data_IF_735542682141
#
_entry.id   IF_735542682141
#
_cell.length_a   1.000
_cell.length_b   1.000
_cell.length_c   1.000
_cell.angle_alpha   90.00
_cell.angle_beta   90.00
_cell.angle_gamma   90.00
#
_symmetry.space_group_name_H-M   'P 1'
#
loop_
_entity.id
_entity.type
_entity.pdbx_description
1 polymer ?
#
# COMPACT_ATOMS: atom_id res chain seq x y z
N UNK A 1 -21.15 -56.05 -47.70
CA UNK A 1 -21.66 -55.24 -48.12
C UNK A 1 -22.66 -54.75 -47.40
N UNK A 2 -22.98 -53.51 -46.54
CA UNK A 2 -24.30 -53.17 -46.44
C UNK A 2 -23.41 -51.56 -45.51
N UNK A 3 -23.92 -50.88 -46.16
CA UNK A 3 -24.00 -49.30 -45.68
C UNK A 3 -25.43 -49.05 -44.76
N UNK A 4 -25.02 -48.10 -43.51
CA UNK A 4 -25.88 -47.77 -43.22
C UNK A 4 -25.35 -46.62 -42.17
N UNK A 5 -25.47 -45.32 -42.75
CA UNK A 5 -25.72 -43.94 -41.73
C UNK A 5 -26.28 -43.95 -41.13
N UNK A 6 -26.50 -43.29 -39.96
CA UNK A 6 -27.24 -42.43 -39.72
C UNK A 6 -27.11 -41.92 -38.32
N UNK A 7 -26.90 -40.30 -38.68
CA UNK A 7 -26.30 -38.97 -37.93
C UNK A 7 -27.55 -39.00 -37.06
N UNK A 8 -27.16 -38.69 -35.44
CA UNK A 8 -27.78 -38.45 -34.29
C UNK A 8 -27.27 -37.18 -33.60
N UNK A 9 -27.36 -35.99 -33.46
CA UNK A 9 -27.57 -34.97 -32.08
C UNK A 9 -26.36 -34.38 -31.65
N UNK A 10 -25.89 -33.55 -32.05
CA UNK A 10 -25.54 -32.11 -30.93
C UNK A 10 -25.82 -32.27 -29.62
N UNK A 11 -24.78 -32.60 -28.70
CA UNK A 11 -25.03 -31.51 -26.93
C UNK A 11 -24.20 -31.06 -26.84
N UNK A 12 -24.07 -29.73 -27.00
CA UNK A 12 -23.24 -28.46 -26.81
C UNK A 12 -23.57 -28.73 -25.10
N UNK A 13 -22.28 -29.07 -24.97
CA UNK A 13 -21.54 -28.61 -23.39
C UNK A 13 -21.65 -27.35 -22.63
N UNK A 14 -22.15 -26.87 -22.68
CA UNK A 14 -21.73 -25.26 -22.04
C UNK A 14 -21.64 -25.67 -20.78
N UNK A 15 -20.73 -25.94 -20.70
CA UNK A 15 -20.42 -25.65 -19.10
C UNK A 15 -20.11 -24.48 -18.70
N UNK A 16 -21.36 -23.72 -18.19
CA UNK A 16 -21.46 -22.96 -17.50
C UNK A 16 -20.32 -22.87 -16.63
N UNK A 17 -19.52 -21.74 -16.89
CA UNK A 17 -18.25 -21.00 -15.95
C UNK A 17 -19.11 -20.10 -15.37
N UNK A 18 -19.77 -20.71 -13.76
CA UNK A 18 -20.22 -19.60 -13.03
C UNK A 18 -19.15 -19.02 -12.80
N UNK A 19 -19.18 -17.51 -13.05
CA UNK A 19 -18.12 -16.60 -12.34
C UNK A 19 -18.30 -16.86 -10.90
N UNK A 20 -17.62 -17.29 -10.24
CA UNK A 20 -18.13 -17.17 -8.50
C UNK A 20 -17.37 -16.29 -7.95
N UNK A 21 -16.95 -14.95 -8.77
CA UNK A 21 -16.48 -14.10 -9.00
C UNK A 21 -17.63 -12.68 -9.02
N UNK A 22 -19.15 -12.68 -9.03
CA UNK A 22 -19.78 -11.07 -8.93
C UNK A 22 -19.94 -11.41 -7.46
N UNK A 23 -19.39 -10.65 -6.81
CA UNK A 23 -19.38 -9.98 -5.64
C UNK A 23 -20.37 -8.09 -6.63
N UNK A 24 -21.39 -8.56 -5.96
CA UNK A 24 -22.26 -7.56 -6.12
C UNK A 24 -22.10 -6.88 -4.22
N UNK A 25 -21.35 -6.14 -4.41
CA UNK A 25 -21.10 -5.17 -3.20
C UNK A 25 -21.72 -3.85 -3.81
N UNK A 26 -22.56 -3.33 -3.11
CA UNK A 26 -23.45 -1.74 -2.78
C UNK A 26 -22.77 -1.73 -2.60
N UNK A 27 -22.38 -0.40 -3.01
CA UNK A 27 -20.97 0.55 -2.62
C UNK A 27 -21.61 1.38 -1.47
N UNK A 28 -21.55 0.42 -0.04
CA UNK A 28 -21.37 1.06 1.03
C UNK A 28 -20.36 1.91 1.13
N UNK A 29 -20.44 2.95 1.62
CA UNK A 29 -19.63 4.51 1.87
C UNK A 29 -18.16 3.80 2.92
N UNK A 30 -17.77 2.63 2.79
CA UNK A 30 -16.34 1.87 3.04
C UNK A 30 -15.42 2.93 2.67
N UNK A 31 -14.69 3.26 3.66
CA UNK A 31 -13.43 3.64 3.13
C UNK A 31 -12.46 2.78 2.26
N UNK A 32 -11.72 3.18 1.03
CA UNK A 32 -10.93 2.12 0.09
C UNK A 32 -9.98 1.32 1.56
N UNK A 33 -10.18 -0.03 0.14
CA UNK A 33 -9.47 -1.05 1.11
C UNK A 33 -7.86 -0.21 1.58
N UNK A 34 -7.04 -0.29 2.86
CA UNK A 34 -5.90 -0.27 3.07
C UNK A 34 -4.96 -0.47 2.01
N UNK A 35 -4.81 -0.76 1.09
CA UNK A 35 -3.67 -0.59 0.35
C UNK A 35 -4.31 0.39 -1.11
N UNK A 36 -5.43 0.73 -1.41
CA UNK A 36 -5.49 1.13 -2.08
C UNK A 36 -5.53 2.81 -1.87
N UNK A 37 -6.00 2.80 -0.30
CA UNK A 37 -5.09 4.38 0.38
C UNK A 37 -3.97 4.58 0.32
N UNK A 38 -3.00 3.90 0.90
CA UNK A 38 -1.49 3.83 0.52
C UNK A 38 -1.09 4.34 -0.50
N UNK A 39 -1.55 3.13 -1.61
CA UNK A 39 -1.11 3.66 -2.81
C UNK A 39 -1.79 5.02 -3.89
N UNK A 40 -2.25 5.53 -2.88
CA UNK A 40 -3.58 7.25 -3.17
C UNK A 40 -3.04 8.19 -2.52
N UNK A 41 -2.55 8.15 -1.09
CA UNK A 41 -2.17 8.90 -0.46
C UNK A 41 -0.87 9.17 -0.82
N UNK A 42 -0.75 10.58 0.16
CA UNK A 42 0.75 10.75 0.90
C UNK A 42 0.95 10.55 2.32
N UNK A 43 1.89 10.01 2.60
CA UNK A 43 2.24 10.31 4.17
C UNK A 43 3.34 11.31 4.42
N UNK A 44 3.03 12.66 5.18
CA UNK A 44 3.92 13.91 5.43
C UNK A 44 5.01 13.45 6.60
N UNK A 45 5.63 13.55 6.40
CA UNK A 45 6.72 13.07 7.99
C UNK A 45 7.21 14.72 8.49
N UNK A 46 7.15 15.48 9.52
CA UNK A 46 7.16 16.74 9.86
C UNK A 46 9.06 15.84 10.63
N UNK A 47 9.95 15.40 10.48
CA UNK A 47 11.15 15.62 10.36
C UNK A 47 11.76 16.54 11.12
N UNK A 48 11.82 16.07 13.22
CA UNK A 48 12.47 17.39 14.10
C UNK A 48 13.99 16.64 14.52
N UNK A 49 14.30 17.37 13.43
CA UNK A 49 15.90 17.78 14.28
C UNK A 49 16.20 19.28 13.97
N UNK A 50 17.46 19.42 15.46
CA UNK A 50 17.17 20.47 15.18
C UNK A 50 18.43 21.31 14.71
N UNK A 51 18.68 22.48 14.52
CA UNK A 51 17.87 23.60 14.44
C UNK A 51 16.82 23.54 13.25
N UNK A 52 17.08 22.74 12.43
CA UNK A 52 16.32 22.36 10.78
C UNK A 52 15.15 21.45 10.94
N UNK A 53 14.00 21.64 11.37
CA UNK A 53 13.01 21.00 11.36
C UNK A 53 12.19 20.92 9.73
N UNK A 54 12.42 19.68 9.02
CA UNK A 54 11.55 19.72 7.51
C UNK A 54 10.88 18.83 7.11
N UNK A 55 10.06 18.76 5.75
CA UNK A 55 9.27 18.02 5.82
C UNK A 55 9.54 16.68 4.87
N UNK A 56 8.93 16.03 4.54
CA UNK A 56 8.98 14.83 3.57
C UNK A 56 7.91 14.28 3.38
N UNK A 57 7.37 13.99 1.75
CA UNK A 57 6.42 13.96 1.42
C UNK A 57 6.95 12.41 0.61
N UNK A 58 5.79 11.43 1.53
CA UNK A 58 6.20 10.08 0.90
C UNK A 58 5.03 9.21 -0.04
N UNK A 59 5.77 8.82 -0.88
CA UNK A 59 4.24 8.02 -1.80
C UNK A 59 5.15 6.45 -1.61
N UNK A 60 4.33 5.42 -1.45
CA UNK A 60 4.69 4.08 -1.49
C UNK A 60 4.24 3.51 -2.72
N UNK A 61 5.01 2.97 -4.03
CA UNK A 61 4.51 1.95 -5.19
C UNK A 61 4.18 0.72 -4.92
N UNK A 62 3.42 0.04 -5.75
CA UNK A 62 3.00 -0.92 -5.82
C UNK A 62 4.05 -1.97 -6.08
N UNK A 63 5.27 -1.47 -6.72
CA UNK A 63 6.57 -2.43 -6.91
C UNK A 63 7.53 -2.64 -5.72
N UNK A 64 7.42 -2.01 -4.27
CA UNK A 64 7.88 -1.82 -3.19
C UNK A 64 8.90 -0.49 -3.14
N UNK A 65 9.24 0.20 -3.91
CA UNK A 65 9.17 1.18 -4.17
C UNK A 65 8.90 2.46 -3.14
N UNK A 66 9.66 3.53 -2.72
CA UNK A 66 9.10 4.47 -1.82
C UNK A 66 10.09 5.56 -2.45
N UNK A 67 9.21 6.63 -3.19
CA UNK A 67 9.81 8.26 -3.33
C UNK A 67 9.23 8.96 -2.85
N UNK A 68 10.25 10.27 -2.44
CA UNK A 68 9.57 11.75 -2.22
C UNK A 68 9.85 12.57 -2.53
N UNK A 69 9.33 13.80 -2.05
CA UNK A 69 9.54 15.41 -2.64
C UNK A 69 10.76 15.57 -2.23
N UNK A 70 11.71 14.97 -1.73
CA UNK A 70 12.80 15.45 -1.71
C UNK A 70 13.82 14.35 -1.81
N UNK A 71 15.17 14.60 -1.38
CA UNK A 71 16.56 13.83 -2.26
C UNK A 71 16.45 12.32 -1.61
N UNK A 72 15.19 11.64 -0.64
CA UNK A 72 14.87 10.75 -0.28
C UNK A 72 14.70 9.64 -1.30
N UNK A 73 15.06 8.58 -1.62
CA UNK A 73 14.12 7.46 -2.63
C UNK A 73 14.76 5.79 -1.20
N UNK A 74 13.47 5.12 -1.59
CA UNK A 74 13.76 3.83 -0.61
C UNK A 74 13.03 2.93 -1.44
N UNK A 75 13.28 2.16 -0.37
CA UNK A 75 12.10 0.47 -0.44
C UNK A 75 10.80 0.42 0.51
N UNK A 76 10.39 0.04 0.43
CA UNK A 76 9.33 -0.78 1.82
C UNK A 76 8.83 -2.40 1.62
N UNK A 77 8.24 -3.10 2.39
CA UNK A 77 7.86 -4.34 2.23
C UNK A 77 6.90 -4.56 3.62
N UNK A 78 6.57 -5.75 3.34
CA UNK A 78 5.81 -6.27 4.70
C UNK A 78 6.29 -7.49 5.05
N UNK A 79 6.58 -7.21 6.52
CA UNK A 79 7.38 -8.69 6.86
C UNK A 79 6.42 -9.63 8.09
N UNK A 80 7.13 -10.44 8.77
CA UNK A 80 6.29 -11.01 9.23
C UNK A 80 5.34 -12.32 8.61
N UNK A 81 4.50 -13.10 10.03
CA UNK A 81 3.42 -14.08 9.51
C UNK A 81 2.25 -13.19 9.18
N UNK A 82 1.25 -14.49 8.52
CA UNK A 82 -0.27 -13.60 8.56
C UNK A 82 -0.38 -13.24 10.12
N UNK A 83 -1.06 -12.20 10.56
CA UNK A 83 -1.57 -11.98 11.70
C UNK A 83 -0.48 -10.98 12.48
N UNK A 84 0.22 -11.00 11.94
CA UNK A 84 1.53 -10.49 12.69
C UNK A 84 2.49 -9.73 11.91
N UNK A 85 2.00 -9.11 10.64
CA UNK A 85 2.68 -8.51 9.38
C UNK A 85 2.48 -6.79 9.87
N UNK A 86 3.64 -6.83 9.80
CA UNK A 86 4.72 -5.66 10.35
C UNK A 86 4.64 -4.61 8.82
N UNK A 87 4.27 -3.01 8.21
CA UNK A 87 4.81 -2.49 7.24
C UNK A 87 5.96 -2.17 7.93
N UNK A 88 7.22 -2.21 6.61
CA UNK A 88 7.78 -1.69 7.07
C UNK A 88 8.93 -1.14 5.60
N UNK A 89 9.74 0.05 6.03
CA UNK A 89 10.61 1.02 4.78
C UNK A 89 11.45 0.93 5.63
N UNK A 90 12.39 1.77 4.34
CA UNK A 90 13.52 2.80 4.76
C UNK A 90 13.57 3.43 2.98
N UNK A 91 14.23 4.78 3.64
CA UNK A 91 14.44 6.04 2.98
C UNK A 91 16.45 6.14 2.99
N UNK A 92 17.02 6.64 2.18
CA UNK A 92 18.13 7.26 2.56
C UNK A 92 18.39 8.37 1.36
N UNK A 93 19.36 9.16 1.78
CA UNK A 93 19.68 10.26 0.97
C UNK A 93 21.06 10.33 0.71
N UNK A 94 21.40 10.69 -0.36
CA UNK A 94 23.10 11.02 -0.15
C UNK A 94 23.93 12.35 -0.15
N UNK A 95 22.78 13.26 -0.02
CA UNK A 95 23.37 14.94 -0.15
C UNK A 95 22.24 15.45 1.15
N UNK A 96 21.72 14.86 1.89
CA UNK A 96 20.43 15.39 3.02
C UNK A 96 21.02 14.27 4.09
N UNK A 97 21.58 15.23 5.23
CA UNK A 97 20.99 14.28 6.67
C UNK A 97 19.81 14.92 7.45
N UNK A 98 19.45 13.49 7.83
CA UNK A 98 19.87 12.19 8.43
C UNK A 98 19.80 11.57 7.04
N UNK A 99 21.21 10.83 6.89
CA UNK A 99 21.44 9.98 5.40
C UNK A 99 20.49 8.84 4.92
N UNK A 100 19.30 8.34 6.74
CA UNK A 100 18.87 6.90 6.49
C UNK A 100 17.70 7.69 7.45
N UNK A 101 16.25 7.07 7.06
CA UNK A 101 15.42 7.17 8.00
C UNK A 101 14.33 5.50 7.69
N UNK A 102 13.97 5.00 8.60
CA UNK A 102 13.23 3.91 8.49
C UNK A 102 12.52 3.62 9.81
N UNK A 103 11.65 2.89 9.35
CA UNK A 103 10.55 2.78 10.15
C UNK A 103 9.78 0.94 9.85
N UNK A 104 9.23 0.36 11.03
CA UNK A 104 8.38 -0.67 11.05
C UNK A 104 7.36 -0.86 11.96
N UNK A 105 6.05 -0.73 11.26
CA UNK A 105 4.80 -0.78 12.35
C UNK A 105 4.04 -1.63 12.19
N UNK A 106 3.39 -2.11 12.93
CA UNK A 106 2.10 -3.37 12.74
C UNK A 106 1.27 -3.19 11.43
N UNK A 107 0.94 -3.87 10.25
CA UNK A 107 0.09 -3.51 9.20
C UNK A 107 -1.36 -3.24 9.50
N UNK A 108 -1.89 -3.90 10.84
CA UNK A 108 -2.92 -3.52 11.15
C UNK A 108 -3.50 -1.91 11.74
N UNK A 109 -2.56 -1.10 12.33
CA UNK A 109 -2.23 -0.29 12.39
C UNK A 109 -3.35 1.01 10.91
N UNK A 110 -3.08 0.70 9.82
CA UNK A 110 -3.17 1.26 8.73
C UNK A 110 -4.52 1.03 8.15
N UNK A 111 -5.25 -0.15 9.00
CA UNK A 111 -6.97 0.07 8.32
C UNK A 111 -7.87 1.12 8.37
N UNK A 112 -7.41 1.72 8.78
CA UNK A 112 -8.16 3.28 9.41
C UNK A 112 -6.93 4.31 9.20
N UNK A 113 -6.92 5.04 7.95
CA UNK A 113 -6.09 5.84 7.97
C UNK A 113 -6.59 7.26 8.33
N UNK A 114 -6.54 7.63 9.41
CA UNK A 114 -7.17 8.82 9.85
C UNK A 114 -6.72 10.26 9.44
N UNK A 115 -7.26 10.29 7.95
CA UNK A 115 -7.07 11.56 6.95
C UNK A 115 -6.79 12.78 7.50
N UNK A 116 -5.65 13.73 8.18
CA UNK A 116 -5.16 14.80 8.57
C UNK A 116 -5.23 14.48 9.83
N UNK A 117 -5.50 13.46 10.90
CA UNK A 117 -4.43 13.24 11.96
C UNK A 117 -3.17 12.73 12.30
N UNK A 118 -2.98 13.76 13.18
CA UNK A 118 -1.12 13.94 13.39
C UNK A 118 -1.40 12.94 14.15
N UNK A 119 0.05 11.98 14.56
CA UNK A 119 0.61 11.34 15.38
C UNK A 119 1.87 11.60 15.36
N UNK A 120 2.88 12.19 16.88
CA UNK A 120 4.15 11.86 16.89
C UNK A 120 4.71 10.48 16.86
N UNK A 121 5.71 10.26 16.63
CA UNK A 121 7.07 9.11 16.77
C UNK A 121 8.24 8.98 16.43
N UNK A 122 8.88 8.40 16.60
CA UNK A 122 10.38 8.18 16.09
C UNK A 122 10.53 7.14 14.99
N UNK A 123 11.89 7.57 13.63
CA UNK A 123 12.18 6.39 13.50
C UNK A 123 12.80 5.50 14.02
N UNK A 124 13.45 4.35 13.52
CA UNK A 124 14.53 3.50 14.49
C UNK A 124 15.85 4.18 14.47
N UNK A 125 16.21 5.39 13.84
CA UNK A 125 17.25 6.00 13.79
C UNK A 125 17.14 6.94 15.07
N UNK A 126 16.09 6.86 15.90
CA UNK A 126 16.22 7.34 16.91
C UNK A 126 15.49 8.96 16.79
N UNK A 127 15.33 9.73 15.78
CA UNK A 127 14.58 10.50 15.12
C UNK A 127 13.49 10.79 14.99
N UNK A 128 12.74 11.93 15.96
CA UNK A 128 11.75 12.32 16.32
C UNK A 128 10.51 12.76 14.99
N UNK A 129 9.63 12.71 14.81
CA UNK A 129 8.67 12.90 13.66
C UNK A 129 7.29 13.56 14.08
N UNK A 130 6.74 13.89 13.60
CA UNK A 130 5.01 14.01 13.58
C UNK A 130 4.70 13.92 11.65
N UNK A 131 4.00 12.74 11.95
CA UNK A 131 2.97 12.12 10.98
C UNK A 131 1.96 12.35 10.62
N UNK A 132 0.87 12.57 9.11
CA UNK A 132 -0.22 13.12 8.88
C UNK A 132 -0.30 11.94 7.61
N UNK A 133 -1.00 11.55 7.42
CA UNK A 133 -1.73 11.03 6.20
C UNK A 133 -2.58 12.24 5.55
N UNK A 134 -2.05 12.96 4.06
CA UNK A 134 -2.62 13.66 3.46
C UNK A 134 -3.26 13.16 2.14
N UNK A 135 -4.61 13.53 1.58
CA UNK A 135 -5.35 13.02 0.17
C UNK A 135 -4.89 13.20 -0.93
N UNK A 136 -4.56 12.12 -1.78
CA UNK A 136 -4.25 12.12 -3.09
C UNK A 136 -2.55 12.20 -3.42
N UNK A 137 -1.96 12.30 -4.23
CA UNK A 137 -0.21 12.39 -4.95
C UNK A 137 -0.47 13.98 -5.56
N UNK A 138 0.85 14.11 -5.70
CA UNK A 138 1.22 15.27 -6.60
C UNK A 138 0.68 14.81 -8.32
#
# INVERSE_FOLDING_TARGET
MKKVFIVFALIIGVLLITDIYSQNSNRTDAEPDYWTNLFSSTIRYTVQIEPNAFDIDVFFDRDGELKSNTEYKGKWWVDGAEGSQMFCYIMSSKIREPSQLSECFPLVLMNNPRIGAKWPAAFKEGIMYEAVVVKGRP
#
